data_IF_591264793245
#
_entry.id   IF_591264793245
#
_cell.length_a   1.000
_cell.length_b   1.000
_cell.length_c   1.000
_cell.angle_alpha   90.00
_cell.angle_beta   90.00
_cell.angle_gamma   90.00
#
_symmetry.space_group_name_H-M   'P 1'
#
loop_
_entity.id
_entity.type
_entity.pdbx_description
1 polymer ?
#
# COMPACT_ATOMS: atom_id res chain seq x y z
N UNK A 1 11.66 -12.39 1.93
CA UNK A 1 11.96 -12.59 2.69
C UNK A 1 12.18 -13.79 3.90
N UNK A 2 11.39 -14.32 4.01
CA UNK A 2 11.49 -16.36 4.75
C UNK A 2 13.37 -16.56 4.20
N UNK A 3 13.28 -16.60 3.07
CA UNK A 3 14.88 -16.89 2.19
C UNK A 3 15.91 -16.15 2.99
N UNK A 4 16.00 -14.70 3.57
CA UNK A 4 16.57 -14.11 4.07
C UNK A 4 16.97 -14.52 5.46
N UNK A 5 15.74 -14.68 6.07
CA UNK A 5 15.78 -14.80 7.49
C UNK A 5 16.42 -16.30 7.94
N UNK A 6 16.47 -17.09 6.97
CA UNK A 6 16.55 -18.52 6.89
C UNK A 6 18.50 -18.75 6.74
N UNK A 7 18.30 -17.71 6.00
CA UNK A 7 20.29 -17.15 6.00
C UNK A 7 20.66 -16.57 7.03
N UNK A 8 20.17 -15.70 8.02
CA UNK A 8 20.70 -14.99 9.07
C UNK A 8 20.76 -13.17 8.40
N UNK A 9 20.51 -13.11 6.67
CA UNK A 9 20.78 -12.38 6.40
C UNK A 9 19.85 -10.99 6.85
N UNK A 10 20.60 -10.27 7.25
CA UNK A 10 20.11 -8.48 7.57
C UNK A 10 19.60 -7.70 6.48
N UNK A 11 18.45 -8.26 6.06
CA UNK A 11 18.24 -7.47 4.77
C UNK A 11 16.03 -7.77 4.91
N UNK A 12 15.79 -6.22 4.53
CA UNK A 12 14.49 -6.37 4.68
C UNK A 12 13.30 -6.32 3.06
N UNK A 13 12.36 -6.88 3.35
CA UNK A 13 11.22 -6.68 1.49
C UNK A 13 10.44 -5.71 2.27
N UNK A 14 10.62 -4.89 1.26
CA UNK A 14 9.07 -4.00 0.97
C UNK A 14 8.20 -4.31 -0.18
N UNK A 15 6.70 -4.62 0.13
CA UNK A 15 6.05 -4.92 -0.93
C UNK A 15 5.10 -3.70 -1.13
N UNK A 16 4.46 -3.13 -2.05
CA UNK A 16 3.75 -2.33 -2.25
C UNK A 16 2.72 -3.09 -2.80
N UNK A 17 0.93 -2.67 -2.47
CA UNK A 17 0.28 -3.76 -2.86
C UNK A 17 -0.77 -2.72 -2.56
N UNK A 18 -1.89 -2.46 -3.81
CA UNK A 18 -2.63 -1.59 -3.78
C UNK A 18 -4.02 -2.32 -2.93
N UNK A 19 -4.94 -1.35 -2.66
CA UNK A 19 -6.45 -1.93 -1.62
C UNK A 19 -7.17 -2.84 -2.51
N UNK A 20 -7.47 -2.88 -4.03
CA UNK A 20 -8.24 -3.57 -4.61
C UNK A 20 -7.28 -5.01 -4.99
N UNK A 21 -5.82 -4.98 -4.77
CA UNK A 21 -5.21 -5.66 -4.92
C UNK A 21 -5.18 -6.80 -3.89
N UNK A 22 -5.61 -6.23 -2.37
CA UNK A 22 -6.13 -6.79 -1.31
C UNK A 22 -7.63 -7.53 -1.65
N UNK A 23 -7.76 -7.98 -3.10
CA UNK A 23 -9.45 -8.82 -3.03
C UNK A 23 -8.39 -9.92 -3.65
N UNK A 24 -7.39 -10.70 -3.65
CA UNK A 24 -6.81 -11.49 -4.27
C UNK A 24 -6.51 -12.59 -3.26
N UNK A 25 -6.75 -14.15 -3.24
CA UNK A 25 -6.58 -14.65 -2.22
C UNK A 25 -5.50 -14.63 -2.23
N UNK A 26 -4.49 -14.87 -2.38
CA UNK A 26 -3.20 -15.03 -2.58
C UNK A 26 -2.41 -13.69 -1.35
N UNK A 27 -3.09 -12.90 -1.77
CA UNK A 27 -2.31 -12.15 -0.66
C UNK A 27 -2.87 -12.26 0.86
N UNK A 28 -4.04 -12.95 0.97
CA UNK A 28 -4.14 -13.23 2.43
C UNK A 28 -3.58 -14.72 2.86
N UNK A 29 -3.11 -15.57 1.84
CA UNK A 29 -2.51 -16.74 1.90
C UNK A 29 -0.68 -16.80 2.58
N UNK A 30 -0.46 -15.62 1.65
CA UNK A 30 0.60 -14.97 2.39
C UNK A 30 1.33 -13.94 3.10
N UNK A 31 -0.35 -13.41 4.13
CA UNK A 31 0.12 -12.49 5.02
C UNK A 31 -0.38 -13.62 6.43
N UNK A 32 -0.85 -14.77 5.88
CA UNK A 32 -1.23 -15.64 7.21
C UNK A 32 0.07 -16.11 7.29
N UNK A 33 0.76 -16.96 6.18
CA UNK A 33 2.16 -17.41 6.44
C UNK A 33 3.15 -16.54 6.66
N UNK A 34 3.28 -15.33 6.66
CA UNK A 34 4.01 -14.38 7.22
C UNK A 34 3.63 -14.16 8.89
N UNK A 35 2.42 -14.22 9.12
CA UNK A 35 2.69 -14.10 10.62
C UNK A 35 3.20 -15.26 11.37
N UNK A 36 2.25 -16.58 10.89
CA UNK A 36 2.41 -17.86 11.13
C UNK A 36 4.16 -17.84 11.65
N UNK A 37 5.26 -17.46 10.52
CA UNK A 37 6.31 -17.56 10.82
C UNK A 37 7.22 -16.54 11.26
N UNK A 38 6.58 -15.41 11.32
CA UNK A 38 6.81 -14.59 12.51
C UNK A 38 7.67 -13.50 11.63
N UNK A 39 7.77 -13.82 9.69
CA UNK A 39 8.43 -12.95 9.03
C UNK A 39 8.76 -11.36 9.55
N UNK A 40 9.56 -10.58 10.34
CA UNK A 40 9.99 -9.37 10.98
C UNK A 40 10.97 -9.09 10.17
N UNK A 41 10.92 -9.27 8.87
CA UNK A 41 11.86 -8.59 7.44
C UNK A 41 10.69 -8.21 6.42
N UNK A 42 9.66 -8.50 6.86
CA UNK A 42 8.92 -8.27 5.48
C UNK A 42 7.95 -6.81 6.09
N UNK A 43 8.02 -5.57 5.32
CA UNK A 43 6.85 -5.13 5.03
C UNK A 43 5.94 -4.58 3.89
N UNK A 44 4.38 -4.99 4.62
CA UNK A 44 3.76 -4.44 3.10
C UNK A 44 3.04 -3.17 3.28
N UNK A 45 3.45 -2.21 2.08
CA UNK A 45 2.76 -1.28 2.17
C UNK A 45 0.78 -1.22 1.18
N UNK A 46 0.32 -0.85 1.69
CA UNK A 46 -1.08 -1.02 1.19
C UNK A 46 -1.77 0.36 0.89
N UNK A 47 -1.43 0.92 -0.73
CA UNK A 47 -2.04 1.94 -1.05
C UNK A 47 -3.20 2.18 -0.96
N UNK A 48 -4.09 2.97 -0.18
CA UNK A 48 -5.25 2.62 0.14
C UNK A 48 -6.41 3.91 -0.46
N UNK A 49 -5.83 4.17 -2.10
CA UNK A 49 -6.16 4.97 -2.39
C UNK A 49 -7.74 4.86 -2.54
N UNK A 50 -8.64 3.73 -2.45
CA UNK A 50 -10.25 3.66 -2.59
C UNK A 50 -10.53 3.20 -4.45
N UNK A 51 -9.84 2.99 -4.79
CA UNK A 51 -10.13 2.45 -6.75
C UNK A 51 -9.06 1.37 -6.79
N UNK A 52 -9.83 0.45 -7.87
CA UNK A 52 -9.53 -0.84 -8.30
C UNK A 52 -9.74 -0.61 -10.04
N UNK A 53 -9.56 -1.88 -10.52
CA UNK A 53 -9.71 -1.67 -12.00
C UNK A 53 -10.66 -1.46 -12.35
N UNK A 54 -12.15 -2.25 -11.64
CA UNK A 54 -13.51 -2.14 -12.29
C UNK A 54 -14.37 -0.93 -11.40
N UNK A 55 -13.01 0.02 -11.02
CA UNK A 55 -14.32 1.04 -9.88
C UNK A 55 -13.76 1.36 -8.33
N UNK A 56 -14.49 1.51 -7.64
CA UNK A 56 -14.66 1.65 -5.99
C UNK A 56 -14.20 0.54 -5.27
N UNK A 57 -13.56 0.63 -4.39
CA UNK A 57 -13.39 -0.78 -4.09
C UNK A 57 -14.37 -0.83 -2.55
N UNK A 58 -14.72 0.32 -2.15
CA UNK A 58 -16.06 0.10 -1.44
C UNK A 58 -16.65 -0.84 -1.71
N UNK A 59 -16.99 -1.14 -3.04
CA UNK A 59 -18.36 -1.73 -3.79
C UNK A 59 -18.09 -3.16 -3.37
N UNK A 60 -17.14 -3.60 -3.20
CA UNK A 60 -16.84 -5.29 -2.81
C UNK A 60 -16.39 -5.68 -1.62
N UNK A 61 -15.56 -4.57 -1.00
CA UNK A 61 -14.86 -4.40 0.33
C UNK A 61 -15.39 -3.54 1.27
N UNK A 62 -15.57 -3.32 2.57
CA UNK A 62 -16.04 -2.09 3.60
C UNK A 62 -14.70 -1.97 3.93
N UNK A 63 -14.37 -0.62 3.29
CA UNK A 63 -12.87 0.59 3.14
C UNK A 63 -12.62 0.91 4.76
N UNK A 64 -13.44 0.59 5.27
CA UNK A 64 -13.08 0.76 7.31
C UNK A 64 -12.50 -0.44 7.94
N UNK A 65 -12.36 -1.54 6.85
CA UNK A 65 -12.06 -2.95 7.73
C UNK A 65 -10.55 -3.17 7.30
N UNK A 66 -9.94 -2.84 6.28
CA UNK A 66 -8.68 -3.28 5.47
C UNK A 66 -7.71 -3.48 7.25
N UNK A 67 -7.53 -2.54 7.63
CA UNK A 67 -6.44 -2.49 8.78
C UNK A 67 -6.59 -3.29 9.89
N UNK A 68 -8.06 -3.23 10.17
CA UNK A 68 -8.60 -4.37 11.29
C UNK A 68 -8.21 -5.94 10.29
N UNK A 69 -8.63 -6.16 9.03
CA UNK A 69 -8.25 -7.38 8.61
C UNK A 69 -6.39 -7.64 8.94
N UNK A 70 -5.51 -7.24 7.86
CA UNK A 70 -4.58 -7.05 8.64
C UNK A 70 -4.21 -7.02 9.94
N UNK A 71 -4.93 -6.54 11.17
CA UNK A 71 -3.96 -6.99 12.15
C UNK A 71 -4.80 -8.20 12.94
N UNK A 72 -6.16 -8.75 12.46
CA UNK A 72 -6.70 -10.13 12.79
C UNK A 72 -5.64 -11.23 11.90
N UNK A 73 -4.96 -11.11 10.86
CA UNK A 73 -3.87 -12.25 10.35
C UNK A 73 -2.55 -12.05 11.48
N UNK A 74 -2.72 -11.32 12.52
CA UNK A 74 -1.45 -11.30 13.22
C UNK A 74 -0.57 -9.89 12.75
N UNK A 75 -0.86 -9.62 12.13
CA UNK A 75 0.54 -8.24 11.08
C UNK A 75 0.59 -7.05 12.36
N UNK A 76 1.49 -6.45 12.63
CA UNK A 76 1.83 -4.96 12.97
C UNK A 76 1.09 -3.98 12.38
N UNK A 77 -0.04 -3.06 12.15
CA UNK A 77 -0.49 -2.39 11.37
C UNK A 77 -0.31 -1.19 11.71
N UNK A 78 0.39 0.07 11.01
CA UNK A 78 0.55 1.59 11.17
C UNK A 78 -0.65 1.72 10.16
N UNK A 79 -1.58 2.76 10.68
CA UNK A 79 -2.70 3.37 9.28
C UNK A 79 -1.86 5.17 9.58
N UNK A 80 -1.53 5.61 8.57
CA UNK A 80 -1.14 6.83 7.68
C UNK A 80 -2.13 7.43 7.00
N UNK A 81 -1.56 8.53 6.85
CA UNK A 81 -1.72 9.48 5.73
C UNK A 81 -0.46 9.25 4.98
N UNK A 82 -1.11 8.97 3.70
CA UNK A 82 0.20 8.62 2.21
C UNK A 82 1.11 9.80 1.67
N UNK A 83 0.34 10.67 2.36
CA UNK A 83 0.65 11.89 1.29
C UNK A 83 1.43 12.72 2.30
N UNK A 84 1.79 12.62 3.42
CA UNK A 84 2.24 13.04 4.80
C UNK A 84 3.73 12.75 5.00
N UNK A 85 5.09 13.52 4.52
CA UNK A 85 6.01 12.54 3.99
C UNK A 85 6.98 12.48 5.60
N UNK A 86 6.49 13.15 6.84
CA UNK A 86 7.19 12.81 7.81
C UNK A 86 6.33 11.50 8.58
N UNK A 87 4.82 11.08 8.32
CA UNK A 87 3.97 10.11 8.48
C UNK A 87 5.00 8.99 7.90
N UNK A 88 5.08 8.87 6.82
CA UNK A 88 5.94 8.37 5.95
C UNK A 88 7.00 7.78 6.44
N UNK A 89 8.03 8.75 7.15
CA UNK A 89 9.41 8.14 7.22
C UNK A 89 9.09 7.80 8.69
N UNK A 90 7.98 8.34 9.60
CA UNK A 90 7.86 7.56 10.87
C UNK A 90 7.26 6.05 10.53
N UNK A 91 6.67 5.75 10.19
CA UNK A 91 5.99 5.08 9.31
C UNK A 91 6.91 3.84 9.32
N UNK A 92 7.82 4.27 8.26
CA UNK A 92 8.93 3.05 7.61
C UNK A 92 10.16 2.63 9.19
N UNK A 93 10.27 3.80 9.60
CA UNK A 93 11.04 3.35 10.90
C UNK A 93 10.77 2.67 12.17
N UNK A 94 9.66 3.03 12.40
CA UNK A 94 8.48 2.01 13.30
C UNK A 94 8.65 0.88 12.45
N UNK A 95 8.32 0.37 11.52
CA UNK A 95 8.22 -0.77 11.01
C UNK A 95 9.62 -1.56 10.90
N UNK A 96 10.76 -1.33 10.67
CA UNK A 96 12.00 -1.20 10.81
C UNK A 96 12.51 -1.11 12.14
N UNK A 97 11.75 -0.88 13.12
CA UNK A 97 12.27 -1.46 14.92
C UNK A 97 11.65 -2.56 15.36
N UNK A 98 10.45 -2.88 14.42
CA UNK A 98 9.50 -3.91 15.01
C UNK A 98 9.88 -5.64 14.47
N UNK A 99 10.22 -6.05 15.09
CA UNK A 99 10.98 -7.56 15.60
C UNK A 99 10.48 -9.12 15.47
N UNK A 100 9.30 -8.33 16.28
CA UNK A 100 8.41 -9.37 16.51
C UNK A 100 7.39 -10.20 15.53
N UNK A 101 7.42 -9.75 14.33
CA UNK A 101 6.22 -10.31 12.94
C UNK A 101 6.57 -9.18 11.91
N UNK A 102 5.65 -9.33 10.93
CA UNK A 102 5.54 -8.36 9.77
C UNK A 102 4.67 -6.96 9.80
N UNK A 103 5.06 -6.38 9.37
CA UNK A 103 4.36 -4.90 9.08
C UNK A 103 3.60 -4.64 8.31
N UNK A 104 2.34 -4.07 8.31
CA UNK A 104 1.71 -3.81 7.27
C UNK A 104 1.66 -2.12 7.70
N UNK A 105 1.69 -1.10 6.67
CA UNK A 105 1.49 -0.05 6.60
C UNK A 105 0.10 0.39 5.72
N UNK A 106 -0.88 0.63 6.35
CA UNK A 106 -1.98 1.24 5.35
C UNK A 106 -2.21 2.39 5.30
N UNK A 107 -1.57 3.01 3.84
CA UNK A 107 -1.40 4.55 3.96
C UNK A 107 -2.51 5.12 3.13
N UNK A 108 -3.53 5.90 3.44
CA UNK A 108 -4.71 6.29 2.86
C UNK A 108 -4.28 7.38 1.81
N UNK A 109 -4.57 7.45 0.75
CA UNK A 109 -4.04 8.55 -0.45
C UNK A 109 -5.01 9.12 -1.37
N UNK A 110 -5.10 9.98 -2.01
CA UNK A 110 -5.64 9.99 -3.26
C UNK A 110 -5.24 9.47 -4.49
N UNK A 111 -6.05 8.96 -5.22
CA UNK A 111 -5.55 8.26 -6.37
C UNK A 111 -5.18 9.55 -7.49
N UNK A 112 -4.64 9.17 -8.03
CA UNK A 112 -4.11 10.63 -9.13
C UNK A 112 -3.31 11.91 -8.51
N UNK A 113 -2.96 11.82 -7.08
CA UNK A 113 -3.01 13.18 -6.55
C UNK A 113 -2.16 14.26 -7.53
N UNK A 114 -2.47 14.82 -7.21
CA UNK A 114 -1.52 16.55 -7.88
C UNK A 114 -1.53 17.10 -9.28
N UNK A 115 -2.78 16.02 -9.77
CA UNK A 115 -3.35 16.30 -11.28
C UNK A 115 -5.06 16.32 -11.20
N UNK A 116 -4.99 17.65 -10.87
CA UNK A 116 -7.00 17.93 -10.72
C UNK A 116 -7.66 17.11 -11.77
N UNK A 117 -7.51 16.78 -12.36
CA UNK A 117 -8.56 15.74 -13.60
C UNK A 117 -8.31 14.38 -13.17
N UNK A 118 -7.24 13.91 -12.83
CA UNK A 118 -6.91 12.62 -12.76
C UNK A 118 -7.05 12.35 -10.93
N UNK A 119 -7.05 13.47 -9.93
CA UNK A 119 -7.39 12.77 -8.60
C UNK A 119 -9.07 12.13 -8.31
N UNK A 120 -9.18 11.24 -7.67
CA UNK A 120 -9.89 10.28 -7.76
C UNK A 120 -11.15 9.78 -8.54
N UNK A 121 -10.19 9.94 -10.18
CA UNK A 121 -10.53 9.32 -11.35
C UNK A 121 -10.23 7.93 -11.77
N UNK A 122 -11.65 7.28 -11.84
CA UNK A 122 -10.98 5.57 -11.80
C UNK A 122 -10.67 5.58 -13.84
N UNK A 123 -11.53 6.29 -14.74
CA UNK A 123 -10.84 6.72 -16.03
C UNK A 123 -9.22 6.60 -16.20
N UNK A 124 -8.32 7.18 -15.28
CA UNK A 124 -6.49 7.28 -15.28
C UNK A 124 -6.11 5.66 -14.67
N UNK A 125 -6.83 5.04 -14.36
CA UNK A 125 -6.13 3.72 -13.99
C UNK A 125 -5.85 2.76 -15.38
N UNK A 126 -5.61 3.00 -16.21
CA UNK A 126 -5.61 2.25 -17.37
C UNK A 126 -4.92 3.26 -18.63
N UNK A 127 -5.35 4.81 -18.73
CA UNK A 127 -4.81 5.77 -19.72
C UNK A 127 -3.51 5.96 -19.60
N UNK A 128 -3.41 6.08 -20.43
CA UNK A 128 -2.42 7.06 -21.30
C UNK A 128 -2.18 8.65 -21.49
N UNK A 129 -0.79 8.82 -20.73
CA UNK A 129 -1.03 10.26 -21.30
C UNK A 129 -0.12 10.65 -22.57
N UNK A 130 -1.04 10.89 -23.08
CA UNK A 130 -0.56 11.81 -24.76
C UNK A 130 -0.15 13.15 -24.56
N UNK A 131 0.96 13.75 -25.39
CA UNK A 131 1.72 15.20 -25.91
C UNK A 131 0.54 16.63 -24.99
N UNK A 132 -0.69 15.99 -25.49
CA UNK A 132 -1.58 17.51 -25.46
C UNK A 132 -1.77 16.96 -23.77
N UNK A 133 -2.15 15.86 -23.29
CA UNK A 133 -2.25 15.94 -21.50
C UNK A 133 -0.86 16.34 -20.80
N UNK A 134 0.35 15.82 -21.53
CA UNK A 134 1.39 16.19 -20.78
C UNK A 134 1.01 17.50 -20.15
N UNK A 135 1.38 18.41 -21.09
CA UNK A 135 1.74 20.08 -21.67
C UNK A 135 0.40 20.50 -20.30
N UNK A 136 -1.06 20.31 -19.98
CA UNK A 136 -1.75 20.39 -19.09
C UNK A 136 -1.56 19.77 -17.49
N UNK A 137 -0.78 18.31 -17.38
CA UNK A 137 -0.13 17.88 -15.59
C UNK A 137 1.38 18.82 -15.32
N UNK A 138 2.31 19.00 -16.85
CA UNK A 138 3.36 19.98 -16.52
C UNK A 138 2.49 21.42 -16.15
N UNK A 139 1.76 21.67 -16.23
CA UNK A 139 1.60 23.18 -15.93
C UNK A 139 0.49 23.37 -14.28
N UNK A 140 0.13 21.97 -14.09
CA UNK A 140 -0.68 21.71 -13.06
C UNK A 140 0.83 21.10 -11.80
N UNK A 141 1.43 20.80 -12.39
CA UNK A 141 2.62 20.93 -11.24
C UNK A 141 3.32 21.46 -10.96
N UNK A 142 3.15 22.84 -12.06
CA UNK A 142 4.02 23.94 -11.95
C UNK A 142 5.82 24.36 -12.23
N UNK A 143 6.06 22.69 -13.46
CA UNK A 143 7.38 22.20 -14.02
C UNK A 143 6.54 23.08 -15.46
#
# INVERSE_FOLDING_TARGET
AIGMNKRNQDRRVFVLVGDGECNEGSVWEAAALAAEQSVNNLVAIIDQNGFRNDGLTSTYTHKAQLASIWRAFGWNVLEIDGHDNQAIQTAFQKACDHLKGPTAIVAKTIKGRGISFMENNNDWHHNRITASVLDDCLKELGV
#
